data_IF_293092588802
#
_entry.id   IF_293092588802
#
_cell.length_a   1.000
_cell.length_b   1.000
_cell.length_c   1.000
_cell.angle_alpha   90.00
_cell.angle_beta   90.00
_cell.angle_gamma   90.00
#
_symmetry.space_group_name_H-M   'P 1'
#
loop_
_entity.id
_entity.type
_entity.pdbx_description
1 polymer ?
#
# COMPACT_ATOMS: atom_id res chain seq x y z
N UNK A 1 -49.94 -23.32 -11.98
CA UNK A 1 -48.44 -24.26 -12.14
C UNK A 1 -47.68 -23.82 -13.88
N UNK A 2 -46.62 -22.94 -13.60
CA UNK A 2 -46.99 -22.90 -15.59
C UNK A 2 -45.89 -23.82 -16.03
N UNK A 3 -46.38 -23.04 -17.39
CA UNK A 3 -45.92 -24.25 -18.62
C UNK A 3 -44.34 -24.31 -18.79
N UNK A 4 -43.87 -25.24 -19.22
CA UNK A 4 -41.86 -25.69 -19.69
C UNK A 4 -41.93 -25.31 -21.09
N UNK A 5 -40.40 -24.78 -20.83
CA UNK A 5 -40.02 -23.99 -22.37
C UNK A 5 -39.95 -25.12 -23.38
N UNK A 6 -40.00 -23.85 -24.37
CA UNK A 6 -39.12 -24.60 -25.85
C UNK A 6 -38.60 -23.60 -26.38
N UNK A 7 -37.63 -24.11 -27.16
CA UNK A 7 -35.98 -23.69 -27.55
C UNK A 7 -36.21 -22.79 -29.29
N UNK A 8 -35.91 -21.55 -29.67
CA UNK A 8 -35.40 -21.22 -31.26
C UNK A 8 -34.10 -21.25 -30.98
N UNK A 9 -33.17 -22.06 -31.52
CA UNK A 9 -32.03 -21.97 -31.44
C UNK A 9 -31.70 -21.46 -33.51
N UNK A 10 -31.25 -20.67 -33.42
CA UNK A 10 -30.65 -19.29 -35.06
C UNK A 10 -29.63 -19.15 -34.89
N UNK A 11 -28.57 -19.79 -35.77
CA UNK A 11 -27.45 -19.76 -36.05
C UNK A 11 -27.01 -18.38 -37.20
N UNK A 12 -26.15 -17.17 -36.90
CA UNK A 12 -25.45 -16.51 -37.70
C UNK A 12 -23.99 -16.86 -37.72
N UNK A 13 -23.14 -17.44 -38.12
CA UNK A 13 -22.14 -17.21 -38.28
C UNK A 13 -21.53 -15.36 -38.94
N UNK A 14 -20.66 -14.55 -38.24
CA UNK A 14 -19.58 -13.48 -39.18
C UNK A 14 -18.62 -12.78 -38.55
N UNK A 15 -17.43 -13.43 -39.11
CA UNK A 15 -16.22 -12.27 -39.50
C UNK A 15 -15.51 -12.02 -38.12
N UNK A 16 -15.28 -12.38 -37.70
CA UNK A 16 -13.18 -11.93 -37.03
C UNK A 16 -13.19 -10.42 -37.88
N UNK A 17 -12.43 -9.25 -37.18
CA UNK A 17 -11.89 -8.42 -37.96
C UNK A 17 -11.05 -7.81 -36.67
N UNK A 18 -10.12 -8.49 -35.98
CA UNK A 18 -8.63 -7.86 -35.45
C UNK A 18 -8.31 -6.39 -35.60
N UNK A 19 -7.90 -6.46 -34.12
CA UNK A 19 -7.04 -5.05 -33.53
C UNK A 19 -7.25 -3.61 -33.67
N UNK A 20 -6.87 -3.14 -33.16
CA UNK A 20 -6.16 -2.50 -31.86
C UNK A 20 -6.29 -2.21 -30.60
N UNK A 21 -5.58 -2.29 -29.86
CA UNK A 21 -5.97 -1.46 -28.50
C UNK A 21 -5.64 -0.11 -28.63
N UNK A 22 -6.33 1.36 -28.32
CA UNK A 22 -5.97 2.61 -28.24
C UNK A 22 -6.44 2.95 -27.62
N UNK A 23 -6.70 2.25 -25.97
CA UNK A 23 -6.30 3.35 -24.63
C UNK A 23 -4.74 3.52 -24.00
N UNK A 24 -4.74 4.95 -23.95
CA UNK A 24 -4.66 5.35 -23.21
C UNK A 24 -4.50 6.62 -23.51
N UNK A 25 -6.24 7.64 -23.15
CA UNK A 25 -5.78 8.85 -22.35
C UNK A 25 -5.78 9.51 -20.81
N UNK A 26 -5.32 8.88 -20.25
CA UNK A 26 -4.84 9.33 -19.03
C UNK A 26 -4.08 10.69 -18.95
N UNK A 27 -5.04 11.64 -19.19
CA UNK A 27 -4.82 13.14 -18.65
C UNK A 27 -4.62 13.05 -17.47
N UNK A 28 -3.40 13.07 -17.05
CA UNK A 28 -2.82 13.62 -16.11
C UNK A 28 -3.23 14.97 -15.99
N UNK A 29 -3.79 15.25 -15.81
CA UNK A 29 -4.12 17.08 -15.34
C UNK A 29 -4.47 16.88 -13.69
N UNK A 30 -2.66 16.66 -13.11
CA UNK A 30 -2.46 17.04 -11.64
C UNK A 30 -2.73 18.62 -11.33
N UNK A 31 -3.81 18.75 -10.87
CA UNK A 31 -4.11 19.69 -10.38
C UNK A 31 -3.51 19.89 -9.31
N UNK A 32 -1.79 20.50 -9.09
CA UNK A 32 -1.08 21.08 -7.93
C UNK A 32 -1.98 21.94 -7.16
N UNK A 33 -2.73 22.21 -6.64
CA UNK A 33 -3.28 23.24 -6.33
C UNK A 33 -4.08 23.04 -4.44
N UNK A 34 -3.27 22.28 -4.04
CA UNK A 34 -3.90 21.88 -2.55
C UNK A 34 -2.59 22.03 -1.30
N UNK A 35 -2.53 23.73 -1.29
CA UNK A 35 -1.92 24.32 -0.38
C UNK A 35 -2.60 24.42 1.04
N UNK A 36 -2.94 23.30 1.38
CA UNK A 36 -3.89 22.72 2.67
C UNK A 36 -2.64 22.55 3.69
N UNK A 37 -2.94 24.18 4.56
CA UNK A 37 -1.77 23.31 5.81
C UNK A 37 -2.31 22.19 6.40
N UNK A 38 -1.76 21.38 6.81
CA UNK A 38 -2.19 19.75 7.18
C UNK A 38 -2.10 20.32 8.61
N UNK A 39 -3.30 20.89 9.94
CA UNK A 39 -3.17 21.01 11.11
C UNK A 39 -4.46 20.31 11.33
N UNK A 40 -5.05 19.70 11.91
CA UNK A 40 -5.68 19.17 12.46
C UNK A 40 -7.29 18.07 12.26
N UNK A 41 -6.55 17.36 11.43
CA UNK A 41 -6.80 16.28 11.18
C UNK A 41 -6.04 15.06 10.30
N UNK A 42 -6.15 13.96 10.03
CA UNK A 42 -7.30 12.90 10.74
C UNK A 42 -6.56 11.49 10.99
N UNK A 43 -7.27 10.67 11.62
CA UNK A 43 -6.83 9.32 11.77
C UNK A 43 -6.13 8.36 10.25
N UNK A 44 -7.27 8.86 9.15
CA UNK A 44 -7.01 8.14 8.18
C UNK A 44 -5.43 8.43 7.44
N UNK A 45 -5.12 9.68 7.85
CA UNK A 45 -4.00 10.32 7.45
C UNK A 45 -2.66 9.84 7.80
N UNK A 46 -2.79 9.56 8.65
CA UNK A 46 -1.66 9.13 10.10
C UNK A 46 -1.47 7.27 9.52
N UNK A 47 -2.22 6.22 9.44
CA UNK A 47 -2.45 5.03 8.50
C UNK A 47 -1.80 5.31 7.22
N UNK A 48 -2.03 6.46 5.91
CA UNK A 48 -1.86 6.29 5.16
C UNK A 48 -0.10 6.95 5.11
N UNK A 49 0.47 8.03 6.08
CA UNK A 49 1.50 7.88 6.40
C UNK A 49 2.46 6.71 6.78
N UNK A 50 2.13 6.06 7.48
CA UNK A 50 2.38 4.60 8.06
C UNK A 50 2.94 3.68 7.03
N UNK A 51 1.77 3.78 6.17
CA UNK A 51 1.91 2.60 4.71
C UNK A 51 3.14 3.08 3.99
N UNK A 52 3.22 4.67 3.67
CA UNK A 52 4.21 5.21 3.71
C UNK A 52 6.04 4.96 4.29
N UNK A 53 5.52 4.84 5.34
CA UNK A 53 6.58 4.46 6.52
C UNK A 53 7.33 2.85 6.08
N UNK A 54 6.42 2.44 5.96
CA UNK A 54 6.37 0.98 5.50
C UNK A 54 7.09 0.78 4.32
N UNK A 55 6.24 1.00 2.94
CA UNK A 55 7.05 1.18 2.01
C UNK A 55 8.77 1.42 2.02
N UNK A 56 9.27 2.83 2.44
CA UNK A 56 10.19 3.48 2.31
C UNK A 56 11.29 2.26 3.22
N UNK A 57 10.64 1.64 4.34
CA UNK A 57 11.58 0.76 4.99
C UNK A 57 11.53 -0.71 4.71
N UNK A 58 10.79 -1.30 3.65
CA UNK A 58 10.73 -2.61 2.67
C UNK A 58 11.70 -2.03 1.67
N UNK A 59 11.80 -0.72 0.96
CA UNK A 59 12.85 -0.87 -0.11
C UNK A 59 14.02 -0.11 0.66
N UNK A 60 14.82 0.44 1.71
CA UNK A 60 15.94 0.43 2.45
C UNK A 60 16.02 -0.54 3.18
N UNK A 61 16.11 -1.81 3.51
CA UNK A 61 15.94 -3.00 3.92
C UNK A 61 15.62 -4.35 3.30
N UNK A 62 15.34 -3.95 2.35
CA UNK A 62 15.53 -4.92 0.66
C UNK A 62 15.79 -6.27 0.97
N UNK A 63 17.14 -6.79 2.17
CA UNK A 63 17.31 -7.83 2.45
C UNK A 63 16.54 -8.61 3.28
N UNK A 64 15.75 -7.81 3.64
CA UNK A 64 14.60 -8.63 4.78
C UNK A 64 13.17 -9.13 3.99
N UNK A 65 12.75 -10.05 4.56
CA UNK A 65 11.03 -10.15 4.13
C UNK A 65 10.35 -8.88 4.56
N UNK A 66 9.36 -8.41 3.14
CA UNK A 66 8.73 -7.57 3.37
C UNK A 66 7.48 -7.53 4.54
N UNK A 67 6.89 -8.97 4.73
CA UNK A 67 6.58 -9.22 6.04
C UNK A 67 7.09 -9.19 7.61
N UNK A 68 8.52 -9.21 7.90
CA UNK A 68 9.47 -9.26 8.94
C UNK A 68 9.25 -7.42 9.00
N UNK A 69 9.28 -6.44 7.91
CA UNK A 69 9.50 -5.15 8.08
C UNK A 69 7.90 -4.80 8.48
N UNK A 70 7.33 -5.13 8.14
CA UNK A 70 5.62 -4.43 8.22
C UNK A 70 5.41 -5.02 9.56
N UNK A 71 5.60 -6.33 10.21
CA UNK A 71 5.97 -6.42 11.16
C UNK A 71 6.60 -5.91 12.49
N UNK A 72 7.42 -5.46 12.14
CA UNK A 72 7.95 -4.20 12.70
C UNK A 72 7.70 -2.97 13.26
N UNK A 73 7.00 -2.58 11.62
CA UNK A 73 6.49 -1.33 11.69
C UNK A 73 5.00 -1.44 12.46
N UNK A 74 4.46 -2.17 12.37
CA UNK A 74 3.19 -2.36 13.17
C UNK A 74 3.58 -2.72 14.59
N UNK A 75 4.27 -3.15 15.11
CA UNK A 75 4.92 -3.38 16.65
C UNK A 75 5.56 -1.71 16.88
N UNK A 76 6.29 -1.14 16.52
CA UNK A 76 6.29 -0.08 16.80
C UNK A 76 5.46 0.85 16.60
N UNK A 77 4.16 0.79 15.93
CA UNK A 77 3.27 2.31 15.90
C UNK A 77 2.10 1.14 17.27
N UNK A 78 1.94 0.09 17.74
CA UNK A 78 1.32 -0.36 18.52
C UNK A 78 1.97 0.04 20.16
N UNK A 79 3.06 0.32 19.88
CA UNK A 79 3.42 1.28 21.07
C UNK A 79 3.03 2.74 21.59
N UNK A 80 2.15 3.48 20.61
CA UNK A 80 2.09 4.86 20.88
C UNK A 80 0.37 4.64 20.86
N UNK A 81 -0.17 3.55 20.50
CA UNK A 81 -1.67 2.97 20.79
C UNK A 81 -2.67 4.35 21.82
N UNK A 82 -2.01 4.64 23.08
CA UNK A 82 -2.49 5.34 24.07
C UNK A 82 -1.81 6.64 23.99
N UNK A 83 -1.12 7.16 22.90
CA UNK A 83 -0.50 8.62 22.57
C UNK A 83 -1.48 9.34 22.37
N UNK A 84 -1.18 10.87 22.96
CA UNK A 84 -2.68 11.81 22.81
C UNK A 84 -2.31 12.48 21.76
N UNK A 85 -0.65 12.82 21.64
CA UNK A 85 -0.05 14.14 20.91
C UNK A 85 0.09 12.85 19.39
N UNK A 86 -0.65 12.93 18.22
CA UNK A 86 -0.20 11.54 17.11
C UNK A 86 0.06 12.56 16.04
N UNK A 87 1.13 13.59 15.37
CA UNK A 87 0.85 13.99 14.61
C UNK A 87 3.02 13.65 14.39
N UNK A 88 2.88 13.62 15.28
CA UNK A 88 4.63 12.59 15.07
C UNK A 88 4.64 10.96 15.41
N UNK A 89 3.88 10.81 15.47
CA UNK A 89 3.75 9.04 15.58
C UNK A 89 4.41 8.55 14.26
N UNK A 90 4.00 8.90 12.73
CA UNK A 90 4.55 8.44 11.55
C UNK A 90 5.98 8.45 12.10
N UNK A 91 6.81 9.40 12.24
CA UNK A 91 8.33 9.67 12.36
C UNK A 91 8.95 8.85 13.57
N UNK A 92 8.21 8.64 14.69
CA UNK A 92 8.60 7.67 15.93
C UNK A 92 8.56 6.84 15.62
N UNK A 93 7.75 6.83 14.30
CA UNK A 93 7.11 4.15 14.26
C UNK A 93 8.88 4.31 13.16
N UNK A 94 9.09 5.28 12.25
CA UNK A 94 9.92 4.75 11.29
C UNK A 94 11.52 5.14 12.05
N UNK A 95 11.34 6.00 12.71
CA UNK A 95 12.77 5.53 13.73
C UNK A 95 13.06 4.42 14.32
N UNK A 96 12.07 4.20 15.44
CA UNK A 96 12.07 2.89 16.10
C UNK A 96 12.10 1.46 15.20
N UNK A 97 11.48 1.91 14.14
CA UNK A 97 11.34 0.40 13.59
C UNK A 97 12.60 0.26 12.30
N UNK A 98 13.26 1.92 11.75
CA UNK A 98 14.86 1.84 11.71
C UNK A 98 16.13 1.26 12.29
N UNK A 99 15.63 1.49 13.69
CA UNK A 99 16.22 1.13 14.58
C UNK A 99 16.48 -1.05 14.90
N UNK A 100 15.04 -1.07 15.19
CA UNK A 100 15.12 -2.50 15.77
C UNK A 100 15.96 -3.16 13.96
N UNK A 101 15.18 -2.92 12.63
CA UNK A 101 15.56 -3.29 11.23
C UNK A 101 17.51 -3.27 11.37
N UNK A 102 17.81 -2.57 11.60
CA UNK A 102 19.32 -2.23 11.98
C UNK A 102 20.14 -2.88 12.87
N UNK A 103 19.19 -3.75 13.85
CA UNK A 103 19.95 -4.48 14.87
C UNK A 103 19.48 -6.18 14.35
N UNK A 104 18.77 -6.17 13.59
CA UNK A 104 18.36 -7.56 12.73
C UNK A 104 19.13 -7.91 12.19
N UNK A 105 19.40 -7.07 11.00
CA UNK A 105 20.54 -6.92 9.76
C UNK A 105 21.81 -7.20 10.44
N UNK A 106 22.27 -6.25 11.23
CA UNK A 106 22.96 -6.56 11.87
C UNK A 106 23.46 -7.83 12.44
N UNK A 107 22.39 -8.15 13.22
CA UNK A 107 22.55 -9.56 13.67
C UNK A 107 22.40 -11.02 12.78
N UNK A 108 22.07 -11.01 11.35
CA UNK A 108 22.08 -11.74 10.34
C UNK A 108 23.55 -11.79 9.63
N UNK A 109 23.69 -10.27 9.47
CA UNK A 109 25.25 -10.58 8.76
C UNK A 109 26.32 -11.24 9.83
N UNK A 110 26.28 -11.09 11.27
CA UNK A 110 27.17 -11.67 12.19
C UNK A 110 27.01 -12.93 12.54
N UNK A 111 26.10 -13.72 11.41
CA UNK A 111 26.14 -15.39 11.63
C UNK A 111 26.13 -15.70 10.86
N UNK A 112 26.59 -15.03 9.49
CA UNK A 112 27.36 -15.26 8.44
C UNK A 112 28.78 -15.13 8.16
N UNK A 113 29.65 -15.60 9.30
CA UNK A 113 30.93 -14.85 9.04
C UNK A 113 31.27 -15.55 10.25
#
# INVERSE_FOLDING_TARGET
MSARAKTNRSTSVSTQKERKSLLPKINLSVDQSQCDGHNGRVPQEERALIDAVERRLVEKYAALPADDVAAVVQHAYTQFQQSTVRDFIPLLVERRASEELANLTGAAMRQLA
#
